data_IF_121695913053
#
_entry.id   IF_121695913053
#
_cell.length_a   1.000
_cell.length_b   1.000
_cell.length_c   1.000
_cell.angle_alpha   90.00
_cell.angle_beta   90.00
_cell.angle_gamma   90.00
#
_symmetry.space_group_name_H-M   'P 1'
#
loop_
_entity.id
_entity.type
_entity.pdbx_description
1 polymer ?
#
# COMPACT_ATOMS: atom_id res chain seq x y z
N UNK A 1 -10.40 -15.40 30.36
CA UNK A 1 -10.90 -14.10 31.37
C UNK A 1 -11.90 -13.39 30.03
N UNK A 2 -13.09 -14.00 28.94
CA UNK A 2 -13.16 -13.30 27.77
C UNK A 2 -15.05 -13.08 28.04
N UNK A 3 -15.50 -12.86 29.05
CA UNK A 3 -16.95 -13.15 29.37
C UNK A 3 -17.06 -11.82 30.14
N UNK A 4 -16.10 -11.03 30.47
CA UNK A 4 -16.27 -9.83 31.27
C UNK A 4 -16.35 -8.71 29.95
N UNK A 5 -15.86 -8.26 29.12
CA UNK A 5 -16.25 -7.16 28.35
C UNK A 5 -17.44 -7.24 27.25
N UNK A 6 -18.19 -8.51 27.08
CA UNK A 6 -19.72 -8.51 26.44
C UNK A 6 -20.90 -8.20 27.20
N UNK A 7 -20.61 -8.85 28.76
CA UNK A 7 -21.76 -8.14 29.49
C UNK A 7 -22.10 -6.51 29.94
N UNK A 8 -20.50 -5.61 29.78
CA UNK A 8 -20.69 -4.41 29.98
C UNK A 8 -21.52 -3.82 28.88
N UNK A 9 -22.10 -3.78 27.86
CA UNK A 9 -22.71 -3.37 26.54
C UNK A 9 -24.16 -3.40 26.55
N UNK A 10 -24.47 -4.24 27.60
CA UNK A 10 -26.17 -4.66 27.89
C UNK A 10 -26.65 -3.91 29.54
N UNK A 11 -25.63 -3.65 30.09
CA UNK A 11 -26.05 -2.36 31.49
C UNK A 11 -26.69 -1.28 30.63
N UNK A 12 -26.81 -0.69 29.99
CA UNK A 12 -27.51 0.63 29.56
C UNK A 12 -29.05 0.79 30.24
N UNK A 13 -29.13 1.29 31.67
CA UNK A 13 -30.69 1.79 31.85
C UNK A 13 -29.90 3.18 32.78
N UNK A 14 -30.27 4.27 32.29
CA UNK A 14 -30.70 5.34 33.00
C UNK A 14 -29.72 6.17 33.94
N UNK A 15 -28.91 6.85 33.48
CA UNK A 15 -28.60 8.10 33.56
C UNK A 15 -28.12 9.53 32.72
N UNK A 16 -29.39 10.26 32.05
CA UNK A 16 -28.99 11.55 31.46
C UNK A 16 -28.12 12.58 32.08
N UNK A 17 -26.75 12.94 31.33
CA UNK A 17 -25.99 13.89 31.17
C UNK A 17 -24.80 13.23 30.83
N UNK A 18 -24.83 12.90 29.00
CA UNK A 18 -23.82 12.68 28.19
C UNK A 18 -23.29 14.02 27.69
N UNK A 19 -22.24 14.34 27.71
CA UNK A 19 -20.88 15.28 27.62
C UNK A 19 -20.64 15.18 26.36
N UNK A 20 -21.45 16.23 25.14
CA UNK A 20 -21.14 15.91 24.07
C UNK A 20 -19.61 15.92 23.36
N UNK A 21 -18.47 16.15 24.55
CA UNK A 21 -16.79 16.06 24.44
C UNK A 21 -16.68 14.33 24.93
N UNK A 22 -17.08 13.90 25.43
CA UNK A 22 -17.21 12.54 25.90
C UNK A 22 -17.73 11.85 25.00
N UNK A 23 -19.01 11.63 24.37
CA UNK A 23 -19.25 10.93 23.50
C UNK A 23 -18.78 11.16 22.04
N UNK A 24 -18.02 12.32 22.05
CA UNK A 24 -17.00 12.57 20.72
C UNK A 24 -15.86 11.28 21.01
N UNK A 25 -15.46 11.25 22.07
CA UNK A 25 -13.91 10.87 22.55
C UNK A 25 -14.40 9.30 22.14
N UNK A 26 -15.60 8.86 22.72
CA UNK A 26 -16.27 7.20 22.80
C UNK A 26 -16.44 6.93 21.25
N UNK A 27 -16.93 7.76 20.46
CA UNK A 27 -17.07 7.82 19.23
C UNK A 27 -15.89 7.60 18.38
N UNK A 28 -14.78 8.39 18.49
CA UNK A 28 -13.01 8.17 17.90
C UNK A 28 -12.20 7.33 18.71
N UNK A 29 -12.81 6.58 19.93
CA UNK A 29 -12.18 5.35 20.44
C UNK A 29 -12.91 4.35 19.86
N UNK A 30 -14.10 4.24 19.34
CA UNK A 30 -14.75 3.02 18.32
C UNK A 30 -14.06 3.11 16.98
N UNK A 31 -14.13 4.44 16.69
CA UNK A 31 -13.60 4.44 15.08
C UNK A 31 -12.03 4.13 15.16
N UNK A 32 -11.37 4.49 16.49
CA UNK A 32 -10.02 3.96 16.49
C UNK A 32 -10.28 2.12 16.76
N UNK A 33 -11.04 1.49 17.34
CA UNK A 33 -11.43 0.41 17.82
C UNK A 33 -11.77 -0.71 16.37
N UNK A 34 -12.76 0.30 15.62
CA UNK A 34 -12.72 -0.57 14.19
C UNK A 34 -12.09 -0.40 13.70
N UNK A 35 -10.92 0.56 13.25
CA UNK A 35 -9.81 0.43 12.41
C UNK A 35 -8.88 -0.39 13.21
N UNK A 36 -8.84 -0.62 14.67
CA UNK A 36 -7.64 -1.83 14.88
C UNK A 36 -7.77 -3.13 14.84
N UNK A 37 -9.43 -3.38 14.60
CA UNK A 37 -10.24 -4.65 14.70
C UNK A 37 -10.00 -5.07 13.03
N UNK A 38 -9.85 -4.06 12.09
CA UNK A 38 -10.30 -4.43 10.79
C UNK A 38 -8.93 -4.84 9.69
N UNK A 39 -7.52 -4.28 10.26
CA UNK A 39 -6.55 -4.22 9.35
C UNK A 39 -5.32 -5.10 9.51
N UNK A 40 -5.99 -6.65 9.77
CA UNK A 40 -4.85 -7.61 9.48
C UNK A 40 -4.07 -7.13 8.14
N UNK A 41 -4.57 -7.09 7.04
CA UNK A 41 -3.86 -6.30 5.70
C UNK A 41 -2.65 -5.76 6.04
N UNK A 42 -3.31 -4.51 6.74
CA UNK A 42 -2.07 -3.27 7.03
C UNK A 42 -1.33 -3.92 7.94
N UNK A 43 -1.38 -5.19 9.14
CA UNK A 43 -0.64 -5.51 9.91
C UNK A 43 0.38 -6.53 9.02
N UNK A 44 -0.18 -7.24 7.54
CA UNK A 44 0.54 -7.79 7.26
C UNK A 44 1.32 -7.18 5.77
N UNK A 45 0.82 -5.82 5.65
CA UNK A 45 1.53 -5.11 4.67
C UNK A 45 2.97 -4.57 5.73
N UNK A 46 2.90 -4.24 6.92
CA UNK A 46 3.64 -3.62 7.91
C UNK A 46 4.52 -4.44 8.14
N UNK A 47 4.08 -5.48 9.18
CA UNK A 47 4.91 -6.79 9.74
C UNK A 47 5.83 -7.71 9.19
N UNK A 48 5.42 -7.79 8.24
CA UNK A 48 6.14 -8.77 7.28
C UNK A 48 7.55 -8.34 6.28
N UNK A 49 7.01 -6.79 6.75
CA UNK A 49 8.01 -6.01 5.55
C UNK A 49 9.05 -5.27 7.43
N UNK A 50 8.95 -5.86 8.56
CA UNK A 50 9.48 -4.77 9.47
C UNK A 50 10.80 -5.47 10.39
N UNK A 51 11.46 -6.71 9.92
CA UNK A 51 12.43 -6.75 10.32
C UNK A 51 13.72 -7.39 9.63
N UNK A 52 14.45 -6.41 9.44
CA UNK A 52 15.43 -7.14 8.56
C UNK A 52 16.14 -8.25 9.18
N UNK A 53 15.79 -9.58 8.07
CA UNK A 53 16.93 -10.81 8.86
C UNK A 53 16.11 -11.81 9.23
N UNK A 54 14.29 -11.74 9.33
CA UNK A 54 13.54 -13.02 9.69
C UNK A 54 12.42 -13.12 8.48
N UNK A 55 12.75 -13.69 7.99
CA UNK A 55 11.43 -14.32 7.13
C UNK A 55 10.37 -13.01 5.79
N UNK A 56 10.90 -13.04 4.92
CA UNK A 56 10.70 -12.33 3.72
C UNK A 56 8.65 -13.15 3.95
N UNK A 57 7.78 -12.43 4.00
CA UNK A 57 6.48 -12.25 3.56
C UNK A 57 6.30 -13.37 1.92
N UNK A 58 5.67 -14.74 2.49
CA UNK A 58 5.49 -15.26 1.21
C UNK A 58 4.58 -14.96 0.10
N UNK A 59 3.64 -13.66 0.59
CA UNK A 59 2.29 -13.24 0.28
C UNK A 59 2.68 -11.95 -0.17
N UNK A 60 2.25 -11.32 -1.37
CA UNK A 60 2.39 -10.00 -1.92
C UNK A 60 0.71 -9.02 -1.45
N UNK A 61 0.86 -7.82 -0.91
CA UNK A 61 0.12 -7.30 -0.09
C UNK A 61 0.09 -5.75 -1.18
N UNK A 62 -0.81 -5.59 -2.06
CA UNK A 62 -1.45 -4.62 -2.62
C UNK A 62 -2.42 -3.58 -2.21
N UNK A 63 -2.24 -2.48 -2.11
CA UNK A 63 -3.04 -1.08 -2.00
C UNK A 63 -3.61 -0.43 -3.48
N UNK A 64 -4.29 -0.68 -3.98
CA UNK A 64 -4.76 0.06 -5.35
C UNK A 64 -5.43 1.39 -4.64
N UNK A 65 -5.01 2.43 -5.10
CA UNK A 65 -5.88 3.98 -5.02
C UNK A 65 -5.67 4.70 -6.15
N UNK A 66 -6.91 5.15 -6.67
CA UNK A 66 -7.11 6.38 -7.91
C UNK A 66 -8.34 7.66 -6.80
N UNK A 67 -7.48 8.94 -7.46
CA UNK A 67 -7.68 10.10 -7.18
C UNK A 67 -8.41 10.49 -8.57
N UNK A 68 -9.32 11.08 -8.12
CA UNK A 68 -9.86 11.94 -9.32
C UNK A 68 -9.04 13.48 -9.42
N UNK A 69 -9.66 14.44 -10.29
CA UNK A 69 -8.58 15.36 -10.44
C UNK A 69 -8.55 16.76 -9.27
N UNK A 70 -9.64 16.42 -8.69
CA UNK A 70 -9.78 17.44 -8.07
C UNK A 70 -9.43 16.53 -6.15
N UNK A 71 -8.60 15.42 -6.45
CA UNK A 71 -8.36 14.90 -5.53
C UNK A 71 -9.11 14.11 -4.67
N UNK A 72 -10.31 13.91 -5.28
CA UNK A 72 -11.20 13.06 -4.15
C UNK A 72 -10.65 11.34 -4.38
N UNK A 73 -10.74 10.59 -3.37
CA UNK A 73 -10.84 9.23 -3.78
C UNK A 73 -11.82 8.76 -4.19
N UNK A 74 -11.78 7.99 -5.43
CA UNK A 74 -12.59 7.54 -5.94
C UNK A 74 -12.65 5.92 -6.65
N UNK A 75 -11.90 5.32 -6.07
CA UNK A 75 -10.97 4.01 -5.53
C UNK A 75 -9.94 3.73 -4.38
N UNK A 76 -10.27 2.59 -3.90
CA UNK A 76 -9.31 2.07 -2.74
C UNK A 76 -9.59 1.13 -2.23
N UNK A 77 -8.69 -0.46 -2.93
CA UNK A 77 -8.89 -1.27 -2.57
C UNK A 77 -7.93 -2.15 -2.42
N UNK A 78 -7.76 -3.36 -1.79
CA UNK A 78 -6.92 -4.36 -1.74
C UNK A 78 -6.86 -5.44 -2.54
N UNK A 79 -5.76 -5.73 -2.76
CA UNK A 79 -5.56 -7.07 -3.41
C UNK A 79 -4.46 -8.20 -2.94
N UNK A 80 -4.23 -9.50 -2.75
CA UNK A 80 -2.93 -10.00 -2.57
C UNK A 80 -3.12 -11.08 -3.91
N UNK A 81 -1.92 -12.12 -3.39
CA UNK A 81 -1.78 -12.79 -4.45
C UNK A 81 -2.48 -14.33 -4.48
N UNK A 82 -2.58 -14.76 -5.46
CA UNK A 82 -3.81 -15.62 -5.14
C UNK A 82 -3.38 -16.87 -5.67
N UNK A 83 -3.89 -18.48 -5.57
CA UNK A 83 -2.60 -19.35 -6.15
C UNK A 83 -2.78 -19.10 -7.25
N UNK A 84 -0.78 -19.45 -7.17
CA UNK A 84 -0.46 -19.18 -8.96
C UNK A 84 -0.32 -17.88 -9.80
N UNK A 85 -0.83 -16.61 -8.60
CA UNK A 85 -1.57 -15.53 -9.28
C UNK A 85 -0.94 -14.32 -8.25
N UNK A 86 -0.26 -13.30 -9.09
CA UNK A 86 0.39 -12.39 -8.42
C UNK A 86 -0.48 -10.96 -8.52
N UNK A 87 -0.63 -10.28 -6.75
CA UNK A 87 -1.00 -9.74 -6.86
C UNK A 87 -1.63 -8.47 -7.69
N UNK A 88 -0.69 -7.85 -8.21
CA UNK A 88 -0.64 -7.00 -9.61
C UNK A 88 -1.78 -7.69 -10.40
N UNK A 89 -1.27 -9.17 -11.63
CA UNK A 89 -2.25 -9.63 -12.30
C UNK A 89 -4.15 -9.89 -11.48
N UNK A 90 -3.70 -9.96 -10.20
CA UNK A 90 -5.62 -9.89 -9.65
C UNK A 90 -6.15 -8.67 -9.68
N UNK A 91 -5.60 -7.71 -9.38
CA UNK A 91 -5.47 -6.01 -9.61
C UNK A 91 -5.95 -5.51 -11.01
N UNK A 92 -5.17 -5.90 -12.25
CA UNK A 92 -5.55 -5.68 -13.35
C UNK A 92 -6.79 -6.42 -14.07
N UNK A 93 -6.88 -7.45 -13.13
CA UNK A 93 -8.49 -8.18 -14.08
C UNK A 93 -9.64 -7.90 -12.80
N UNK A 94 -9.42 -7.00 -12.13
CA UNK A 94 -10.35 -6.51 -11.28
C UNK A 94 -11.11 -5.94 -12.20
N UNK A 95 -12.49 -5.94 -12.25
CA UNK A 95 -13.54 -5.04 -13.19
C UNK A 95 -13.77 -3.53 -12.75
N UNK A 96 -13.35 -3.44 -11.48
CA UNK A 96 -13.87 -2.18 -11.19
C UNK A 96 -12.87 -1.58 -10.84
N UNK A 97 -11.99 -1.80 -10.35
CA UNK A 97 -10.38 -1.04 -10.85
C UNK A 97 -10.16 -0.85 -12.78
N UNK A 98 -10.91 -1.54 -13.41
CA UNK A 98 -10.70 -1.08 -15.10
C UNK A 98 -11.86 -0.47 -15.48
N UNK A 99 -12.79 -0.86 -14.20
CA UNK A 99 -14.18 0.34 -15.00
C UNK A 99 -13.71 1.73 -14.18
N UNK A 100 -13.25 1.93 -13.29
CA UNK A 100 -12.85 3.11 -12.61
C UNK A 100 -11.62 3.73 -13.53
N UNK A 101 -11.26 3.29 -14.17
CA UNK A 101 -9.95 3.37 -15.04
C UNK A 101 -10.42 4.28 -16.42
N UNK A 102 -10.98 3.61 -17.08
CA UNK A 102 -11.64 4.20 -18.26
C UNK A 102 -12.86 4.85 -18.48
N UNK A 103 -13.86 5.00 -16.95
CA UNK A 103 -14.60 6.05 -16.77
C UNK A 103 -14.35 7.14 -16.62
N UNK A 104 -13.17 7.40 -16.07
CA UNK A 104 -12.52 8.69 -15.74
C UNK A 104 -11.46 9.42 -16.23
N UNK A 105 -11.00 10.82 -16.48
CA UNK A 105 -9.72 11.21 -17.07
C UNK A 105 -9.09 12.04 -15.77
N UNK A 106 -7.98 12.24 -16.11
CA UNK A 106 -6.96 13.03 -15.64
C UNK A 106 -6.74 12.15 -13.93
N UNK A 107 -6.66 11.01 -13.70
CA UNK A 107 -6.53 10.02 -12.09
C UNK A 107 -5.44 9.96 -12.37
N UNK A 108 -5.14 10.09 -10.80
CA UNK A 108 -3.99 9.54 -10.22
C UNK A 108 -4.08 7.80 -9.98
N UNK A 109 -3.26 7.50 -10.37
CA UNK A 109 -3.00 6.13 -9.36
C UNK A 109 -1.88 5.66 -8.93
N UNK A 110 -2.26 4.97 -7.69
CA UNK A 110 -0.74 5.37 -6.39
C UNK A 110 -1.10 3.61 -6.20
N UNK A 111 -0.01 2.85 -6.40
CA UNK A 111 0.17 1.06 -6.09
C UNK A 111 0.72 1.53 -4.96
N UNK A 112 0.40 0.80 -3.84
CA UNK A 112 1.57 0.60 -2.40
C UNK A 112 1.69 -0.81 -2.05
N UNK A 113 2.82 -1.23 -2.24
CA UNK A 113 2.91 -2.86 -2.33
C UNK A 113 3.87 -2.91 -1.25
N UNK A 114 4.10 -4.47 -0.45
CA UNK A 114 5.33 -4.79 0.64
C UNK A 114 6.25 -5.40 -0.81
N UNK A 115 6.07 -5.51 -1.73
CA UNK A 115 7.27 -5.32 -2.39
C UNK A 115 7.35 -4.99 -4.27
N UNK A 116 8.35 -4.26 -4.65
CA UNK A 116 8.48 -3.91 -6.29
C UNK A 116 7.86 -5.13 -6.98
N UNK A 117 7.30 -5.03 -8.03
CA UNK A 117 6.91 -5.64 -9.05
C UNK A 117 7.82 -6.74 -9.88
N UNK A 118 7.29 -8.02 -10.09
CA UNK A 118 8.40 -9.17 -10.73
C UNK A 118 8.58 -8.25 -12.27
N UNK A 119 9.64 -9.06 -12.80
CA UNK A 119 9.46 -8.08 -14.26
C UNK A 119 8.38 -8.83 -15.45
N UNK A 120 7.80 -9.79 -15.14
CA UNK A 120 6.86 -10.17 -15.83
C UNK A 120 5.10 -9.24 -15.25
N UNK A 121 4.95 -8.64 -13.70
CA UNK A 121 4.23 -7.65 -13.48
C UNK A 121 4.46 -6.77 -14.15
N UNK A 122 5.85 -6.20 -13.79
CA UNK A 122 6.15 -5.02 -14.47
C UNK A 122 5.75 -4.59 -15.84
N UNK A 123 6.14 -5.95 -17.06
CA UNK A 123 5.47 -5.74 -17.90
C UNK A 123 4.06 -5.06 -18.72
N UNK A 124 3.00 -6.12 -17.61
CA UNK A 124 1.72 -5.53 -17.44
C UNK A 124 1.49 -4.65 -17.13
N UNK A 125 2.19 -4.02 -16.05
CA UNK A 125 1.68 -2.84 -15.42
C UNK A 125 2.46 -1.62 -16.70
N UNK A 126 3.42 -2.03 -17.38
CA UNK A 126 3.92 -0.71 -18.39
C UNK A 126 2.66 -0.89 -19.62
N UNK A 127 2.23 -2.11 -19.84
CA UNK A 127 1.24 -2.12 -20.73
C UNK A 127 -0.14 -1.91 -20.50
N UNK A 128 -0.35 -1.62 -19.18
CA UNK A 128 -1.79 -1.39 -18.69
C UNK A 128 -1.74 0.48 -18.76
N UNK A 129 -0.54 0.82 -18.33
CA UNK A 129 -0.43 2.63 -18.67
C UNK A 129 -0.34 2.68 -19.80
N UNK A 130 0.64 2.38 -20.84
CA UNK A 130 0.35 2.73 -22.39
C UNK A 130 -1.36 2.80 -22.97
N UNK A 131 -1.80 1.61 -22.76
CA UNK A 131 -2.96 1.54 -22.85
C UNK A 131 -4.12 2.33 -22.18
N UNK A 132 -3.73 3.19 -20.97
CA UNK A 132 -4.51 4.57 -20.93
C UNK A 132 -4.11 5.67 -20.44
N UNK A 133 -2.83 5.81 -21.16
CA UNK A 133 -2.23 7.41 -20.90
C UNK A 133 -2.76 8.34 -20.86
N UNK A 134 -3.78 8.30 -21.66
CA UNK A 134 -4.96 9.50 -21.82
C UNK A 134 -6.13 9.91 -21.04
N UNK A 135 -5.87 8.42 -19.90
CA UNK A 135 -6.56 8.83 -19.03
C UNK A 135 -5.77 9.29 -17.41
N UNK A 136 -4.88 8.65 -17.33
CA UNK A 136 -4.15 8.65 -15.88
C UNK A 136 -2.90 9.65 -16.23
N UNK A 137 -3.03 10.75 -15.59
CA UNK A 137 -2.34 11.88 -15.13
C UNK A 137 -1.13 11.26 -14.47
N UNK A 138 -1.02 10.46 -13.39
CA UNK A 138 -0.31 10.30 -12.94
C UNK A 138 -0.18 8.66 -12.25
N UNK A 139 1.11 8.15 -12.78
CA UNK A 139 1.20 6.28 -12.09
C UNK A 139 1.87 6.41 -11.10
N UNK A 140 1.92 6.37 -9.96
CA UNK A 140 3.05 6.03 -8.97
C UNK A 140 2.79 4.64 -8.38
N UNK A 141 4.28 3.63 -8.78
CA UNK A 141 4.30 2.43 -7.84
C UNK A 141 5.58 2.42 -6.83
N UNK A 142 4.99 2.51 -5.55
CA UNK A 142 5.66 2.66 -4.23
C UNK A 142 5.50 1.11 -3.60
N UNK A 143 6.61 0.79 -3.26
CA UNK A 143 6.91 -0.43 -2.16
C UNK A 143 7.95 -0.14 -1.23
N UNK A 144 7.52 -1.32 0.03
CA UNK A 144 9.02 -1.69 0.80
C UNK A 144 9.53 -2.14 0.78
N UNK A 145 9.89 -2.72 -0.25
CA UNK A 145 10.99 -3.76 -0.77
C UNK A 145 11.38 -3.97 -2.06
N UNK A 146 12.67 -3.86 -2.34
CA UNK A 146 12.75 -3.97 -3.82
C UNK A 146 13.03 -5.58 -3.81
N UNK A 147 12.20 -5.88 -5.21
CA UNK A 147 12.31 -7.68 -5.27
C UNK A 147 13.31 -8.11 -6.17
N UNK A 148 13.88 -9.58 -5.59
CA UNK A 148 14.95 -10.38 -6.42
C UNK A 148 15.65 -9.20 -7.43
N UNK A 149 16.28 -8.06 -6.69
CA UNK A 149 17.23 -6.95 -7.71
C UNK A 149 18.57 -7.49 -8.18
N UNK A 150 18.87 -8.84 -7.85
CA UNK A 150 19.93 -9.77 -8.18
C UNK A 150 19.87 -10.01 -9.90
N UNK A 151 18.21 -10.38 -9.84
CA UNK A 151 18.27 -11.02 -11.03
C UNK A 151 18.01 -9.81 -12.49
N UNK A 152 18.74 -9.85 -13.00
CA UNK A 152 18.97 -8.40 -13.81
C UNK A 152 17.50 -8.26 -14.57
N UNK A 153 16.47 -8.97 -15.14
CA UNK A 153 15.53 -8.80 -15.09
C UNK A 153 14.65 -8.18 -14.48
N UNK A 154 14.43 -8.34 -13.49
CA UNK A 154 13.50 -8.05 -12.46
C UNK A 154 14.67 -5.82 -12.68
N UNK A 155 15.73 -6.11 -12.88
CA UNK A 155 16.17 -4.40 -12.53
C UNK A 155 16.03 -4.05 -13.94
N UNK A 156 16.05 -4.39 -14.67
CA UNK A 156 15.56 -4.02 -15.96
C UNK A 156 13.98 -3.48 -16.46
N UNK A 157 13.51 -4.44 -15.49
CA UNK A 157 11.76 -4.24 -15.73
C UNK A 157 11.37 -2.93 -14.54
N UNK A 158 12.29 -2.89 -13.27
CA UNK A 158 11.68 -1.79 -12.56
C UNK A 158 12.37 -0.18 -13.82
N UNK A 159 13.54 -0.39 -14.23
CA UNK A 159 13.68 0.46 -15.38
C UNK A 159 13.26 0.95 -16.46
N UNK A 160 12.94 0.14 -17.41
CA UNK A 160 11.60 0.57 -18.35
C UNK A 160 9.98 0.55 -17.64
N UNK A 161 9.69 0.46 -16.34
CA UNK A 161 8.45 1.38 -15.65
C UNK A 161 9.05 2.75 -16.03
N UNK A 162 10.12 3.33 -15.16
CA UNK A 162 10.65 4.37 -15.44
C UNK A 162 10.64 5.32 -16.26
N UNK A 163 11.44 4.60 -17.61
CA UNK A 163 10.98 5.23 -18.85
C UNK A 163 9.93 5.45 -19.64
N UNK A 164 9.08 4.75 -19.19
CA UNK A 164 7.70 4.74 -19.69
C UNK A 164 6.83 5.67 -18.83
N UNK A 165 7.57 6.56 -17.83
CA UNK A 165 6.91 7.29 -16.91
C UNK A 165 5.81 6.73 -16.07
N UNK A 166 6.26 5.87 -15.87
CA UNK A 166 5.78 5.43 -14.49
C UNK A 166 6.59 5.82 -12.76
N UNK A 167 5.95 6.27 -12.39
CA UNK A 167 7.10 6.77 -11.16
C UNK A 167 7.23 5.41 -9.99
N UNK A 168 8.35 5.47 -9.94
CA UNK A 168 8.96 4.11 -8.76
C UNK A 168 9.48 4.64 -7.34
N UNK A 169 8.62 4.70 -6.20
CA UNK A 169 9.32 5.24 -4.62
C UNK A 169 9.46 4.03 -4.23
N UNK A 170 10.57 4.18 -2.81
CA UNK A 170 10.20 3.45 -1.70
C UNK A 170 9.50 3.85 -0.96
N UNK A 171 8.82 3.29 -0.31
CA UNK A 171 7.84 3.43 1.01
C UNK A 171 8.45 4.32 1.88
N UNK A 172 7.92 5.40 2.38
CA UNK A 172 8.21 6.10 3.78
C UNK A 172 7.40 6.90 4.25
N UNK A 173 7.40 7.36 5.45
CA UNK A 173 6.38 7.93 6.39
C UNK A 173 5.13 8.39 5.95
N UNK A 174 5.20 9.54 4.69
CA UNK A 174 3.97 9.98 3.81
C UNK A 174 3.21 8.37 3.17
N UNK A 175 3.82 7.77 2.65
CA UNK A 175 3.20 6.34 2.09
C UNK A 175 2.51 5.48 2.77
N UNK A 176 2.95 5.57 4.14
CA UNK A 176 2.40 4.76 5.39
C UNK A 176 0.69 5.41 5.63
N UNK A 177 1.29 6.81 5.58
CA UNK A 177 0.07 7.69 5.98
C UNK A 177 -1.30 7.68 4.98
N UNK A 178 -0.83 7.54 3.97
CA UNK A 178 -1.78 7.76 2.62
C UNK A 178 -2.20 6.57 2.55
N UNK A 179 -2.20 5.09 3.30
CA UNK A 179 -2.97 4.08 3.01
C UNK A 179 -3.73 4.00 4.74
N UNK A 180 -3.19 4.74 5.34
CA UNK A 180 -4.11 4.99 7.04
C UNK A 180 -3.23 4.41 8.02
N UNK A 181 -1.54 4.02 7.55
CA UNK A 181 -0.84 3.83 8.88
C UNK A 181 -0.10 5.08 9.36
N UNK A 182 -0.34 5.00 10.57
CA UNK A 182 0.06 6.21 11.65
C UNK A 182 0.91 5.31 12.11
N UNK A 183 2.79 5.40 11.59
CA UNK A 183 3.54 4.56 12.48
C UNK A 183 3.68 4.58 13.98
N UNK A 184 3.36 5.88 14.35
CA UNK A 184 3.56 6.60 15.28
C UNK A 184 2.77 5.90 16.70
N UNK A 185 1.38 5.75 15.84
CA UNK A 185 0.06 4.66 16.70
C UNK A 185 0.71 3.50 16.87
N UNK A 186 0.84 2.80 15.76
CA UNK A 186 1.11 1.10 15.78
C UNK A 186 2.44 0.67 15.96
N UNK A 187 3.39 1.51 16.32
CA UNK A 187 4.89 0.72 16.25
C UNK A 187 5.85 1.89 17.06
N UNK A 188 6.29 1.16 18.35
CA UNK A 188 7.32 1.63 19.48
C UNK A 188 8.26 2.34 18.74
N UNK A 189 9.05 2.82 19.54
CA UNK A 189 10.33 3.73 19.11
C UNK A 189 11.02 3.04 18.44
N UNK A 190 11.69 1.72 18.17
CA UNK A 190 12.61 0.48 17.82
C UNK A 190 12.20 0.18 16.74
N UNK A 191 10.53 0.01 16.75
CA UNK A 191 10.31 -0.38 15.66
C UNK A 191 10.06 -0.12 14.40
N UNK A 192 9.81 2.13 15.38
CA UNK A 192 9.85 2.78 13.64
C UNK A 192 10.79 3.17 13.23
N UNK A 193 12.21 2.90 14.47
CA UNK A 193 13.66 3.35 13.74
C UNK A 193 13.77 1.70 12.56
N UNK A 194 13.58 0.80 12.96
CA UNK A 194 13.52 -0.17 11.49
C UNK A 194 13.19 -0.16 10.67
N UNK A 195 11.75 0.31 10.53
CA UNK A 195 10.98 0.60 9.57
C UNK A 195 11.67 1.73 8.39
N UNK A 196 11.63 2.96 9.63
CA UNK A 196 12.58 3.95 8.73
C UNK A 196 13.86 3.76 7.92
N UNK A 197 14.71 3.01 8.60
CA UNK A 197 15.76 2.26 8.19
C UNK A 197 15.96 1.40 6.80
N UNK A 198 14.83 0.61 6.76
CA UNK A 198 14.32 -0.45 5.38
C UNK A 198 14.23 0.84 4.42
N UNK A 199 12.89 1.83 4.94
CA UNK A 199 12.72 2.51 3.51
C UNK A 199 13.65 3.10 3.45
N UNK A 200 14.75 3.63 3.85
CA UNK A 200 15.82 4.67 3.53
C UNK A 200 17.00 3.52 2.37
N UNK A 201 16.98 2.39 3.12
CA UNK A 201 17.57 1.05 2.20
C UNK A 201 16.73 1.26 0.85
N UNK A 202 15.58 0.91 0.42
CA UNK A 202 15.30 0.59 -0.31
C UNK A 202 15.23 1.53 -1.23
N UNK A 203 15.20 3.05 -0.96
CA UNK A 203 15.26 4.27 -1.65
C UNK A 203 16.62 4.23 -2.29
N UNK A 204 17.78 4.01 -1.26
CA UNK A 204 18.93 4.09 -1.51
C UNK A 204 19.21 2.95 -3.16
N UNK A 205 18.26 1.71 -2.62
CA UNK A 205 18.69 0.73 -3.79
C UNK A 205 18.27 1.40 -5.29
N UNK A 206 16.62 1.68 -4.73
CA UNK A 206 16.21 1.87 -5.88
C UNK A 206 17.05 3.06 -6.86
N UNK A 207 17.29 3.78 -6.12
CA UNK A 207 18.17 5.17 -6.76
C UNK A 207 19.42 4.51 -7.72
N UNK A 208 20.09 3.39 -7.27
CA UNK A 208 21.29 2.58 -7.85
C UNK A 208 20.54 1.94 -8.85
N UNK A 209 19.13 1.24 -9.00
CA UNK A 209 18.88 0.89 -9.71
C UNK A 209 18.15 1.70 -11.09
N UNK A 210 18.07 2.79 -10.73
CA UNK A 210 17.52 3.64 -12.10
C UNK A 210 18.22 4.50 -12.44
N UNK A 211 19.73 4.59 -11.76
CA UNK A 211 20.44 5.55 -12.22
C UNK A 211 21.25 4.62 -12.97
N UNK A 212 21.96 3.37 -13.35
CA UNK A 212 22.69 2.28 -13.96
C UNK A 212 21.92 2.53 -15.23
N UNK A 213 23.34 2.63 -15.96
CA UNK A 213 22.82 2.51 -17.77
C UNK A 213 22.35 1.05 -18.42
N UNK A 214 21.01 0.97 -19.13
CA UNK A 214 20.87 -0.24 -19.37
C UNK A 214 21.90 -0.28 -20.02
N UNK A 215 22.03 -1.62 -19.47
CA UNK A 215 23.27 -2.56 -20.45
C UNK A 215 22.78 -3.24 -21.84
N UNK A 216 22.05 -2.15 -22.38
CA UNK A 216 21.15 -3.34 -23.81
C UNK A 216 21.90 -2.39 -24.83
N UNK A 217 23.27 -2.88 -25.41
CA UNK A 217 23.40 -2.04 -26.72
C UNK A 217 24.13 -3.76 -27.50
#
# INVERSE_FOLDING_TARGET
>A
MTSDAIHAVKAGKKNNTEDPVSMKLVLKELQLALTFLSNDFLKDLLWPTGVYGENWPKRTYLIASIKANDGKDIFNERFKNKHRQHAEKVMLRDPQFLDVVKKNRDIEITLTSNYSPCSDCADNLKKFYEKYTDNINNFTIQFSFIYHIEKYKNKTALQNLSKAGITLRAMNVESWREVGLDLAFYLNATEREKVKKRDRITARNLKNVLSEPNQDG
#
